data_IF_951668104684
#
_entry.id   IF_951668104684
#
_cell.length_a   1.000
_cell.length_b   1.000
_cell.length_c   1.000
_cell.angle_alpha   90.00
_cell.angle_beta   90.00
_cell.angle_gamma   90.00
#
_symmetry.space_group_name_H-M   'P 1'
#
loop_
_entity.id
_entity.type
_entity.pdbx_description
1 polymer ?
#
# COMPACT_ATOMS: atom_id res chain seq x y z
N UNK A 1 -2.12 15.51 11.04
CA UNK A 1 -2.59 14.98 12.19
C UNK A 1 -0.75 14.62 12.96
N UNK A 2 -0.59 15.09 14.49
CA UNK A 2 0.73 15.06 15.20
C UNK A 2 0.84 13.18 15.54
N UNK A 3 1.75 12.97 15.13
CA UNK A 3 1.95 11.23 16.07
C UNK A 3 3.13 11.10 16.44
N UNK A 4 3.66 11.28 18.09
CA UNK A 4 4.92 11.09 18.23
C UNK A 4 5.95 12.31 18.64
N UNK A 5 5.34 13.53 18.39
CA UNK A 5 5.95 14.92 18.43
C UNK A 5 6.52 15.14 17.21
N UNK A 6 6.02 14.20 15.77
CA UNK A 6 6.43 14.45 14.58
C UNK A 6 5.23 14.93 14.37
N UNK A 7 4.92 16.55 13.18
CA UNK A 7 4.22 16.92 12.51
C UNK A 7 3.85 15.97 10.98
N UNK A 8 3.12 15.31 11.30
CA UNK A 8 2.90 14.45 9.70
C UNK A 8 2.77 15.61 8.92
N UNK A 9 3.40 16.02 7.52
CA UNK A 9 3.02 16.81 6.58
C UNK A 9 1.43 16.93 6.30
N UNK A 10 1.16 17.81 5.89
CA UNK A 10 -0.02 17.98 5.47
C UNK A 10 -0.30 17.65 3.56
N UNK A 11 -0.05 16.31 3.70
CA UNK A 11 -0.47 15.02 2.90
C UNK A 11 -1.03 13.72 2.89
N UNK A 12 -2.28 13.69 2.45
CA UNK A 12 -2.49 12.48 2.27
C UNK A 12 -3.40 11.32 3.44
N UNK A 13 -4.19 12.17 3.97
CA UNK A 13 -5.08 11.52 5.04
C UNK A 13 -5.79 9.90 4.69
N UNK A 14 -5.54 9.36 4.14
CA UNK A 14 -6.15 8.18 3.55
C UNK A 14 -6.65 8.74 2.35
N UNK A 15 -6.81 9.91 1.78
CA UNK A 15 -7.31 10.39 0.42
C UNK A 15 -7.43 9.73 -0.51
N UNK A 16 -6.26 8.94 -0.90
CA UNK A 16 -6.22 7.63 -1.85
C UNK A 16 -6.69 6.18 -1.32
N UNK A 17 -7.24 6.18 0.06
CA UNK A 17 -7.45 4.70 0.13
C UNK A 17 -8.95 4.48 0.55
N UNK A 18 -9.41 6.09 1.46
CA UNK A 18 -10.63 6.46 1.33
C UNK A 18 -12.23 6.03 0.48
N UNK A 19 -11.89 5.62 -0.55
CA UNK A 19 -12.72 5.60 -1.58
C UNK A 19 -13.59 3.98 -1.52
N UNK A 20 -12.10 3.53 -1.22
CA UNK A 20 -12.55 1.85 -1.14
C UNK A 20 -13.25 1.18 -0.36
N UNK A 21 -12.45 2.11 1.13
CA UNK A 21 -13.59 2.04 2.27
C UNK A 21 -15.18 2.50 2.13
N UNK A 22 -15.19 3.98 1.09
CA UNK A 22 -16.78 4.55 1.75
C UNK A 22 -17.69 3.71 0.17
N UNK A 23 -17.27 3.08 -0.83
CA UNK A 23 -17.72 2.64 -1.75
C UNK A 23 -17.77 0.97 -2.12
N UNK A 24 -17.05 0.03 -0.56
CA UNK A 24 -17.07 -1.19 -0.58
C UNK A 24 -16.47 -1.99 -2.10
N UNK A 25 -15.22 -1.36 -2.59
CA UNK A 25 -14.45 -1.87 -3.75
C UNK A 25 -12.72 -2.70 -2.74
N UNK A 26 -13.23 -3.90 -3.20
CA UNK A 26 -12.03 -4.72 -2.88
C UNK A 26 -10.48 -3.75 -3.31
N UNK A 27 -9.70 -3.22 -3.17
CA UNK A 27 -8.42 -2.70 -2.77
C UNK A 27 -7.00 -3.62 -2.16
N UNK A 28 -5.71 -3.34 -3.23
CA UNK A 28 -4.79 -4.24 -2.32
C UNK A 28 -3.80 -2.68 -2.33
N UNK A 29 -2.85 -3.04 -1.84
CA UNK A 29 -1.63 -1.91 -1.62
C UNK A 29 -0.14 -3.07 -1.69
N UNK A 30 0.57 -2.91 -2.40
CA UNK A 30 1.89 -3.78 -3.22
C UNK A 30 2.93 -2.56 -3.34
N UNK A 31 4.09 -3.54 -2.56
CA UNK A 31 5.48 -2.58 -2.32
C UNK A 31 5.97 -2.19 -4.12
N UNK A 32 5.84 -0.67 -4.07
CA UNK A 32 6.52 -0.02 -5.16
C UNK A 32 8.16 0.24 -4.85
N UNK A 33 8.55 0.21 -4.13
CA UNK A 33 9.86 0.36 -3.98
C UNK A 33 10.39 1.39 -2.75
N UNK A 34 11.54 1.47 -2.55
CA UNK A 34 11.79 3.04 -1.39
C UNK A 34 12.18 4.16 -2.52
N UNK A 35 11.61 5.01 -1.58
CA UNK A 35 11.99 6.34 -2.37
C UNK A 35 12.45 7.26 -0.92
N UNK A 36 13.94 7.93 -0.63
CA UNK A 36 14.84 8.59 -0.05
C UNK A 36 15.25 7.26 1.23
N UNK A 37 14.78 5.60 1.40
CA UNK A 37 14.92 4.77 2.26
C UNK A 37 13.92 4.65 2.75
N UNK A 38 12.67 5.32 2.72
CA UNK A 38 11.46 5.17 3.34
C UNK A 38 10.94 3.92 1.81
N UNK A 39 9.63 3.09 2.42
CA UNK A 39 9.31 1.91 1.52
C UNK A 39 7.79 3.25 0.85
N UNK A 40 7.44 2.45 -0.28
CA UNK A 40 6.43 3.62 -1.04
C UNK A 40 5.49 2.08 -1.75
N UNK A 41 4.36 2.00 -1.61
CA UNK A 41 3.23 1.00 -2.40
C UNK A 41 2.94 1.86 -2.99
N UNK A 42 2.15 1.13 -4.19
CA UNK A 42 0.76 1.19 -5.09
C UNK A 42 -0.60 0.54 -4.87
N UNK A 43 -1.38 1.28 -4.62
CA UNK A 43 -2.73 1.13 -4.43
C UNK A 43 -3.35 0.81 -5.48
N UNK A 44 -3.88 -0.50 -5.45
CA UNK A 44 -4.52 -0.70 -6.72
C UNK A 44 -6.61 -1.11 -6.47
N UNK A 45 -7.44 -0.54 -6.86
CA UNK A 45 -8.37 -0.62 -6.67
C UNK A 45 -9.47 -1.57 -7.78
N UNK A 46 -10.02 -2.55 -7.07
CA UNK A 46 -10.80 -3.38 -8.50
C UNK A 46 -12.40 -2.83 -8.19
N UNK A 47 -13.09 -3.76 -9.13
CA UNK A 47 -14.42 -3.61 -9.71
C UNK A 47 -14.94 -4.71 -8.30
N UNK A 48 -16.36 -4.07 -7.83
CA UNK A 48 -16.97 -5.45 -6.46
C UNK A 48 -16.78 -6.96 -6.86
N UNK A 49 -16.14 -7.47 -5.95
CA UNK A 49 -16.04 -9.07 -6.07
C UNK A 49 -15.01 -9.48 -6.70
N UNK A 50 -13.78 -8.37 -7.08
CA UNK A 50 -12.66 -9.21 -8.12
C UNK A 50 -11.67 -8.85 -6.84
N UNK A 51 -11.68 -9.65 -5.53
CA UNK A 51 -10.44 -10.08 -4.83
C UNK A 51 -9.45 -11.00 -5.52
N UNK A 52 -10.24 -12.25 -5.93
CA UNK A 52 -9.49 -12.76 -6.87
C UNK A 52 -8.26 -12.48 -7.65
N UNK A 53 -8.70 -11.59 -8.51
CA UNK A 53 -7.61 -10.99 -9.23
C UNK A 53 -7.11 -9.68 -8.62
N UNK A 54 -7.04 -9.27 -7.66
CA UNK A 54 -5.83 -8.47 -6.73
C UNK A 54 -5.18 -9.36 -6.34
N UNK A 55 -5.39 -10.63 -5.71
CA UNK A 55 -4.87 -11.32 -5.48
C UNK A 55 -3.42 -11.63 -6.80
N UNK A 56 -4.32 -12.49 -7.71
CA UNK A 56 -3.46 -12.92 -8.87
C UNK A 56 -2.27 -11.88 -9.36
N UNK A 57 -2.93 -10.85 -9.28
CA UNK A 57 -1.87 -9.10 -9.57
C UNK A 57 -0.67 -9.11 -8.94
N UNK A 58 -1.36 -9.42 -7.19
CA UNK A 58 -0.23 -9.43 -6.24
C UNK A 58 0.63 -10.37 -6.15
N UNK A 59 0.53 -11.71 -6.47
CA UNK A 59 1.16 -12.75 -6.78
C UNK A 59 2.00 -12.56 -7.98
N UNK A 60 1.47 -12.01 -9.16
CA UNK A 60 2.61 -11.79 -10.17
C UNK A 60 3.23 -10.77 -10.44
N UNK A 61 3.39 -10.00 -9.36
CA UNK A 61 4.00 -8.29 -9.23
C UNK A 61 5.06 -9.54 -7.91
N UNK A 62 5.13 -10.03 -7.32
CA UNK A 62 5.48 -10.45 -6.36
C UNK A 62 7.13 -12.00 -6.88
N UNK A 63 6.27 -12.23 -7.56
CA UNK A 63 7.00 -13.26 -8.59
C UNK A 63 8.13 -12.55 -9.62
N UNK A 64 7.50 -11.42 -10.18
CA UNK A 64 8.88 -10.51 -11.06
C UNK A 64 9.11 -9.68 -10.46
N UNK A 65 8.84 -8.75 -9.56
CA UNK A 65 9.30 -8.28 -8.58
C UNK A 65 9.66 -8.63 -7.06
N UNK A 66 10.86 -9.59 -6.35
CA UNK A 66 10.29 -10.09 -4.84
C UNK A 66 10.76 -8.52 -4.46
N UNK A 67 10.01 -8.45 -2.83
CA UNK A 67 10.40 -7.65 -1.84
C UNK A 67 10.72 -8.15 -0.46
N UNK A 68 11.43 -7.55 0.01
CA UNK A 68 12.13 -7.82 2.01
C UNK A 68 10.46 -7.98 1.97
N UNK A 69 10.03 -8.61 2.90
CA UNK A 69 9.14 -9.47 4.01
C UNK A 69 9.22 -8.18 4.82
N UNK A 70 10.34 -7.63 5.52
CA UNK A 70 10.30 -6.67 6.61
C UNK A 70 10.64 -5.42 5.93
N UNK A 71 10.39 -3.98 6.61
CA UNK A 71 10.90 -2.70 6.41
C UNK A 71 11.88 -2.64 6.27
N UNK A 72 13.07 -2.01 5.85
CA UNK A 72 14.27 -1.64 5.82
C UNK A 72 14.19 -0.85 7.46
N UNK A 73 15.20 -1.33 8.04
CA UNK A 73 15.66 -0.99 9.75
C UNK A 73 14.82 -1.48 10.49
N UNK A 74 13.65 -2.19 10.36
CA UNK A 74 12.79 -3.14 11.17
C UNK A 74 13.75 -3.91 12.01
N UNK A 75 13.39 -3.68 13.18
CA UNK A 75 14.86 -4.96 14.66
C UNK A 75 13.91 -6.05 14.40
N UNK A 76 14.29 -6.77 13.26
CA UNK A 76 14.62 -7.88 14.02
C UNK A 76 15.29 -8.24 14.88
#
# INVERSE_FOLDING_TARGET
SAFGGVKAGAGNNGKLTFPANMYGNPAISLPAGLIDGLPVSLQINGRHFSEQLLLDLGLAMERSRPWSLVAPNSPL
#
